data_IF_753937322654
#
_entry.id   IF_753937322654
#
_cell.length_a   1.000
_cell.length_b   1.000
_cell.length_c   1.000
_cell.angle_alpha   90.00
_cell.angle_beta   90.00
_cell.angle_gamma   90.00
#
_symmetry.space_group_name_H-M   'P 1'
#
loop_
_entity.id
_entity.type
_entity.pdbx_description
1 polymer ?
#
# COMPACT_ATOMS: atom_id res chain seq x y z
N UNK A 1 4.94 12.87 -20.22
CA UNK A 1 4.28 12.85 -19.17
C UNK A 1 4.47 12.02 -17.98
N UNK A 2 5.53 12.62 -17.28
CA UNK A 2 5.71 11.11 -15.91
C UNK A 2 5.24 11.43 -14.89
N UNK A 3 4.23 10.54 -14.58
CA UNK A 3 3.71 10.37 -13.22
C UNK A 3 4.77 9.61 -12.29
N UNK A 4 5.27 10.37 -11.60
CA UNK A 4 6.17 9.98 -10.69
C UNK A 4 5.37 9.36 -9.62
N UNK A 5 5.29 8.00 -9.57
CA UNK A 5 5.11 7.19 -8.44
C UNK A 5 5.62 7.42 -7.12
N UNK A 6 6.07 8.34 -6.43
CA UNK A 6 6.51 8.47 -4.88
C UNK A 6 5.61 8.25 -3.98
N UNK A 7 5.70 6.94 -3.69
CA UNK A 7 5.08 6.56 -2.53
C UNK A 7 3.84 6.37 -2.37
N UNK A 8 3.06 5.05 -2.36
CA UNK A 8 1.50 4.98 -2.25
C UNK A 8 1.75 5.57 -0.58
N UNK A 9 0.36 6.14 -0.68
CA UNK A 9 0.27 7.62 0.37
C UNK A 9 -0.78 6.58 0.59
N UNK A 10 -1.13 5.69 2.10
CA UNK A 10 -2.65 5.17 2.78
C UNK A 10 -3.03 6.59 3.56
N UNK A 11 -3.85 7.24 2.64
CA UNK A 11 -5.02 8.56 3.82
C UNK A 11 -6.26 7.58 3.91
N UNK A 12 -6.83 7.61 6.12
CA UNK A 12 -7.54 7.08 6.38
C UNK A 12 -8.63 7.85 6.05
N UNK A 13 -9.99 7.72 5.11
CA UNK A 13 -11.00 8.82 4.80
C UNK A 13 -11.62 9.15 6.82
N UNK A 14 -11.53 10.35 6.98
CA UNK A 14 -12.42 10.31 7.90
C UNK A 14 -14.00 10.86 8.11
N UNK A 15 -14.56 9.47 9.03
CA UNK A 15 -15.90 9.62 8.78
C UNK A 15 -16.82 9.32 8.25
N UNK A 16 -17.58 8.05 8.17
CA UNK A 16 -19.08 7.22 7.40
C UNK A 16 -19.05 6.35 8.11
N UNK A 17 -20.07 6.45 9.21
CA UNK A 17 -20.36 5.49 10.46
C UNK A 17 -21.09 4.45 9.62
N UNK A 18 -20.95 3.16 10.30
CA UNK A 18 -22.13 2.21 10.05
C UNK A 18 -21.48 0.58 11.09
N UNK A 19 -22.25 0.37 11.92
CA UNK A 19 -22.52 -0.68 12.61
C UNK A 19 -22.10 -1.86 12.90
N UNK A 20 -20.57 -1.62 12.42
CA UNK A 20 -19.77 -2.99 12.83
C UNK A 20 -18.69 -2.49 13.58
N UNK A 21 -18.42 -1.36 14.01
CA UNK A 21 -17.63 -0.54 15.14
C UNK A 21 -18.26 -0.92 16.34
N UNK A 22 -19.55 -0.99 16.61
CA UNK A 22 -20.24 -1.31 18.08
C UNK A 22 -19.48 -2.67 18.89
N UNK A 23 -18.75 -3.35 18.36
CA UNK A 23 -18.15 -4.75 19.14
C UNK A 23 -16.73 -4.74 18.98
N UNK A 24 -16.01 -3.82 19.39
CA UNK A 24 -14.74 -3.58 18.90
C UNK A 24 -14.52 -2.13 20.11
N UNK A 25 -15.46 -1.12 19.97
CA UNK A 25 -15.64 0.16 20.62
C UNK A 25 -16.32 -0.44 22.55
N UNK A 26 -16.90 -1.07 22.04
CA UNK A 26 -17.11 -2.24 23.66
C UNK A 26 -16.22 -2.75 23.99
N UNK A 27 -15.82 -3.17 23.72
CA UNK A 27 -14.08 -3.29 24.72
C UNK A 27 -13.17 -2.87 25.45
N UNK A 28 -13.26 -1.38 24.56
CA UNK A 28 -12.32 -0.40 24.61
C UNK A 28 -13.03 0.48 25.68
N UNK A 29 -14.21 0.85 26.06
CA UNK A 29 -14.99 1.52 26.66
C UNK A 29 -15.10 0.99 28.05
N UNK A 30 -15.01 -0.64 27.83
CA UNK A 30 -14.53 -1.47 29.54
C UNK A 30 -13.35 -0.83 30.26
N UNK A 31 -12.20 -0.73 29.63
CA UNK A 31 -10.99 -0.45 29.75
C UNK A 31 -10.72 1.19 30.49
N UNK A 32 -11.48 2.18 29.93
CA UNK A 32 -11.92 3.51 30.38
C UNK A 32 -12.61 3.86 31.71
N UNK A 33 -13.45 2.70 31.69
CA UNK A 33 -14.21 2.98 33.37
C UNK A 33 -13.48 2.37 34.58
N UNK A 34 -12.49 1.79 33.98
CA UNK A 34 -12.11 1.27 35.60
C UNK A 34 -10.75 2.14 35.70
N UNK A 35 -10.54 3.12 34.90
CA UNK A 35 -9.18 4.31 35.41
C UNK A 35 -9.36 5.37 35.18
N UNK A 36 -10.43 6.20 35.91
CA UNK A 36 -10.81 7.67 36.11
C UNK A 36 -9.53 9.05 36.00
N UNK A 37 -9.04 9.62 35.33
CA UNK A 37 -8.24 10.54 34.80
C UNK A 37 -8.70 11.91 35.48
N UNK A 38 -8.59 12.32 36.78
CA UNK A 38 -8.74 13.17 37.13
C UNK A 38 -7.84 14.26 36.96
N UNK A 39 -7.49 15.45 36.26
CA UNK A 39 -7.55 16.93 36.25
C UNK A 39 -7.66 18.00 35.43
N UNK A 40 -8.48 18.96 35.75
CA UNK A 40 -8.60 20.31 35.84
C UNK A 40 -7.43 21.13 35.66
N UNK A 41 -6.79 21.72 34.65
CA UNK A 41 -6.00 22.97 35.08
C UNK A 41 -5.90 23.93 33.88
N UNK A 42 -6.31 24.94 34.41
CA UNK A 42 -6.59 26.13 33.27
C UNK A 42 -5.40 26.70 32.81
N UNK A 43 -5.14 26.71 31.68
CA UNK A 43 -4.10 28.00 31.12
C UNK A 43 -4.81 29.08 30.24
N UNK A 44 -4.52 30.09 30.02
CA UNK A 44 -5.48 30.78 29.35
C UNK A 44 -4.86 31.57 27.94
N UNK A 45 -5.82 31.40 27.42
CA UNK A 45 -5.70 31.85 26.09
C UNK A 45 -4.82 33.06 25.28
N UNK A 46 -3.65 32.98 24.53
CA UNK A 46 -2.73 33.80 24.02
C UNK A 46 -2.07 33.43 22.52
N UNK A 47 -2.63 34.08 21.39
CA UNK A 47 -2.21 33.61 20.18
C UNK A 47 -1.75 34.85 20.01
N UNK A 48 -0.96 35.65 18.70
CA UNK A 48 -0.12 34.41 17.47
C UNK A 48 0.94 34.63 17.91
N UNK A 49 1.40 33.45 16.76
CA UNK A 49 3.10 33.74 15.99
C UNK A 49 2.54 32.70 14.90
N UNK A 50 3.07 33.67 13.68
CA UNK A 50 2.96 33.05 12.61
C UNK A 50 4.53 32.03 12.40
N UNK A 51 4.52 30.80 12.80
CA UNK A 51 5.86 29.65 12.25
C UNK A 51 5.34 28.96 11.01
N UNK A 52 5.87 29.45 9.84
CA UNK A 52 5.96 29.02 8.67
C UNK A 52 5.85 27.33 9.21
N UNK A 53 5.07 25.92 9.27
CA UNK A 53 4.65 24.71 9.42
C UNK A 53 5.17 23.85 8.32
N UNK A 54 6.92 23.67 8.53
CA UNK A 54 6.93 22.91 7.62
C UNK A 54 5.89 22.07 6.79
N UNK A 55 5.50 21.94 5.21
CA UNK A 55 5.21 20.86 4.48
C UNK A 55 6.12 19.75 5.39
N UNK A 56 4.67 18.66 5.01
CA UNK A 56 5.05 17.11 4.84
C UNK A 56 5.65 16.68 6.17
N UNK A 57 4.28 16.44 7.16
CA UNK A 57 4.41 15.35 8.67
C UNK A 57 3.71 13.83 7.65
N UNK A 58 5.33 13.53 7.25
CA UNK A 58 5.55 12.23 7.26
C UNK A 58 4.87 11.17 7.89
N UNK A 59 4.10 10.65 8.12
CA UNK A 59 3.33 9.51 9.17
C UNK A 59 4.73 8.42 8.59
N UNK A 60 5.40 8.00 9.85
CA UNK A 60 6.14 6.83 9.74
C UNK A 60 7.18 6.74 10.25
N UNK A 61 7.95 6.49 11.20
CA UNK A 61 8.87 6.24 11.77
C UNK A 61 10.02 7.00 11.56
N UNK A 62 9.90 8.15 12.20
CA UNK A 62 11.37 9.82 12.93
C UNK A 62 12.86 9.30 12.42
N UNK A 63 12.80 8.06 13.06
CA UNK A 63 14.14 7.40 12.93
C UNK A 63 14.85 6.32 12.02
N UNK A 64 15.76 6.06 11.81
CA UNK A 64 17.06 5.47 10.68
C UNK A 64 16.92 4.13 11.13
N UNK A 65 17.24 3.78 12.52
CA UNK A 65 16.47 2.55 12.54
C UNK A 65 15.47 2.82 13.95
N UNK A 66 14.75 1.68 13.69
CA UNK A 66 13.47 1.07 14.50
C UNK A 66 13.59 0.61 15.84
N UNK A 67 15.23 0.31 16.35
CA UNK A 67 15.49 0.13 18.05
C UNK A 67 15.83 1.75 18.43
N UNK A 68 15.85 2.50 17.92
CA UNK A 68 16.17 4.06 18.04
C UNK A 68 14.54 4.29 19.05
N UNK A 69 13.19 3.98 18.54
CA UNK A 69 12.29 4.47 19.35
C UNK A 69 12.07 4.19 20.67
N UNK A 70 13.56 3.07 21.11
CA UNK A 70 13.59 2.82 22.51
C UNK A 70 14.91 3.10 23.21
N UNK A 71 15.49 3.95 22.92
CA UNK A 71 16.72 4.58 23.32
C UNK A 71 16.44 5.72 24.08
N UNK A 72 16.75 6.33 25.34
CA UNK A 72 16.78 7.17 26.00
C UNK A 72 17.15 8.97 25.83
N UNK A 73 18.00 8.58 24.24
CA UNK A 73 18.82 10.09 23.95
C UNK A 73 17.57 10.68 22.88
N UNK A 74 17.49 12.40 23.65
CA UNK A 74 16.06 13.16 23.15
C UNK A 74 15.83 12.92 21.93
N UNK A 75 17.05 13.04 21.08
CA UNK A 75 16.78 13.07 19.22
C UNK A 75 15.96 11.80 18.58
N UNK A 76 15.90 10.91 19.22
CA UNK A 76 15.23 9.50 18.67
C UNK A 76 14.32 9.10 19.38
N UNK A 77 14.14 9.29 21.15
CA UNK A 77 13.57 8.22 22.06
C UNK A 77 11.82 8.81 20.86
N UNK A 78 11.17 7.75 21.23
CA UNK A 78 9.45 8.01 20.61
C UNK A 78 8.73 7.21 21.89
N UNK A 79 8.69 8.60 23.12
CA UNK A 79 7.65 8.17 23.82
C UNK A 79 6.52 7.10 23.70
N UNK A 80 5.83 8.07 23.04
CA UNK A 80 4.54 7.05 22.80
C UNK A 80 4.94 5.66 22.24
N UNK A 81 5.95 5.06 21.50
CA UNK A 81 6.14 4.14 21.06
C UNK A 81 6.62 3.55 22.33
N UNK A 82 7.71 4.07 23.13
CA UNK A 82 8.26 3.14 24.38
C UNK A 82 7.76 2.44 25.40
N UNK A 83 6.41 3.79 25.64
CA UNK A 83 5.39 3.67 26.81
C UNK A 83 4.48 2.53 26.48
N UNK A 84 3.92 2.55 25.63
CA UNK A 84 3.31 1.65 25.14
C UNK A 84 3.60 -0.20 24.39
N UNK A 85 4.68 -0.25 24.30
CA UNK A 85 4.98 -1.44 24.34
C UNK A 85 6.77 -1.62 24.46
N UNK A 86 7.19 -2.55 25.72
CA UNK A 86 8.91 -3.07 26.08
C UNK A 86 9.01 -3.31 24.31
N UNK A 87 10.42 -2.85 23.98
CA UNK A 87 11.31 -3.14 22.77
C UNK A 87 11.34 -4.71 22.96
N UNK A 88 11.73 -5.68 23.86
CA UNK A 88 11.73 -7.20 23.89
C UNK A 88 10.89 -7.57 23.05
N UNK A 89 9.46 -6.97 23.86
CA UNK A 89 8.49 -7.83 22.93
C UNK A 89 7.80 -7.36 21.86
N UNK A 90 8.23 -5.88 21.42
CA UNK A 90 7.54 -5.26 20.30
C UNK A 90 8.83 -6.56 19.26
N UNK A 91 10.14 -6.80 19.40
CA UNK A 91 11.05 -7.54 18.94
C UNK A 91 10.12 -9.05 18.38
N UNK A 92 10.23 -9.52 19.41
CA UNK A 92 9.74 -10.57 19.33
C UNK A 92 8.27 -10.97 18.67
N UNK A 93 7.39 -10.21 18.64
CA UNK A 93 5.66 -10.21 17.42
C UNK A 93 6.16 -10.07 16.44
N UNK A 94 7.68 -8.94 16.25
CA UNK A 94 7.76 -8.43 14.36
C UNK A 94 8.39 -9.87 14.32
N UNK A 95 9.12 -10.66 15.03
CA UNK A 95 10.10 -11.42 14.31
C UNK A 95 9.07 -12.71 13.84
N UNK A 96 8.28 -12.92 14.43
CA UNK A 96 6.96 -14.14 14.21
C UNK A 96 5.95 -13.70 13.41
N UNK A 97 6.24 -12.57 12.99
CA UNK A 97 4.60 -11.88 12.04
C UNK A 97 4.44 -12.36 10.85
N UNK A 98 3.54 -13.38 10.68
CA UNK A 98 3.41 -14.38 9.61
C UNK A 98 1.81 -14.16 9.16
N UNK A 99 1.71 -14.18 7.97
CA UNK A 99 0.39 -13.68 7.09
C UNK A 99 -0.33 -14.94 6.59
N UNK A 100 0.53 -16.22 6.71
CA UNK A 100 -0.02 -16.96 5.59
C UNK A 100 0.76 -18.88 6.71
N UNK A 101 -0.47 -19.30 6.67
CA UNK A 101 0.43 -20.91 7.53
C UNK A 101 1.08 -21.78 6.63
N UNK A 102 2.75 -22.45 7.30
CA UNK A 102 3.50 -22.54 6.38
C UNK A 102 3.20 -24.04 6.05
N UNK A 103 2.23 -24.79 6.31
CA UNK A 103 1.96 -25.92 6.12
C UNK A 103 1.28 -26.04 5.21
N UNK A 104 0.15 -25.06 4.40
CA UNK A 104 -0.42 -25.52 3.41
C UNK A 104 0.17 -24.47 2.59
N UNK A 105 1.41 -23.88 1.95
CA UNK A 105 1.95 -22.64 0.61
C UNK A 105 1.85 -23.62 -0.25
N UNK A 106 1.38 -22.69 -1.35
CA UNK A 106 1.58 -23.50 -2.86
C UNK A 106 3.12 -22.72 -3.23
N UNK A 107 3.56 -24.00 -3.57
CA UNK A 107 4.95 -24.28 -4.15
C UNK A 107 5.32 -23.43 -5.08
N UNK A 108 4.18 -22.94 -5.80
CA UNK A 108 4.56 -22.33 -7.28
C UNK A 108 4.30 -20.40 -7.30
N UNK A 109 3.79 -20.19 -5.93
CA UNK A 109 3.64 -18.99 -6.45
C UNK A 109 5.01 -18.74 -4.76
N UNK A 110 5.95 -17.93 -5.56
CA UNK A 110 7.10 -17.05 -4.97
C UNK A 110 6.77 -16.79 -3.82
N UNK A 111 5.67 -15.82 -3.41
CA UNK A 111 5.23 -15.16 -2.89
C UNK A 111 3.95 -15.23 -2.14
N UNK A 112 3.94 -16.44 -1.35
CA UNK A 112 2.68 -17.17 -0.91
C UNK A 112 2.73 -16.98 0.45
N UNK A 113 4.01 -16.76 1.14
CA UNK A 113 3.93 -16.47 2.25
C UNK A 113 3.38 -15.02 2.87
N UNK A 114 3.28 -13.68 1.82
CA UNK A 114 2.77 -12.83 1.98
C UNK A 114 1.03 -12.14 0.95
N UNK A 115 1.10 -13.48 0.45
CA UNK A 115 -0.03 -13.53 -0.66
C UNK A 115 -1.49 -12.96 0.05
N UNK A 116 -1.51 -13.41 1.39
CA UNK A 116 -3.26 -13.38 1.96
C UNK A 116 -3.26 -12.24 2.47
N UNK A 117 -2.07 -10.97 3.07
CA UNK A 117 -2.05 -10.06 3.00
C UNK A 117 -2.13 -9.34 1.96
N UNK A 118 -1.25 -9.65 0.52
CA UNK A 118 -1.78 -8.14 -0.43
C UNK A 118 -3.35 -8.55 -1.06
N UNK A 119 -3.78 -10.53 -0.62
CA UNK A 119 -5.17 -9.93 -1.31
C UNK A 119 -5.83 -9.05 -0.05
N UNK A 120 -5.80 -9.33 1.26
CA UNK A 120 -6.57 -8.35 1.69
C UNK A 120 -6.59 -7.50 1.83
N UNK A 121 -5.20 -6.50 1.34
CA UNK A 121 -5.13 -5.20 0.93
C UNK A 121 -5.88 -4.84 -0.44
N UNK A 122 -5.24 -5.33 -1.62
CA UNK A 122 -5.91 -5.49 -2.76
C UNK A 122 -7.96 -5.65 -2.68
N UNK A 123 -7.77 -6.44 -1.63
CA UNK A 123 -10.03 -6.10 -1.77
C UNK A 123 -9.98 -4.65 -0.91
N UNK A 124 -9.37 -3.91 0.45
CA UNK A 124 -9.54 -2.94 1.29
C UNK A 124 -9.56 -1.60 -0.07
N UNK A 125 -8.50 -1.91 -0.52
CA UNK A 125 -7.87 -0.70 -1.55
C UNK A 125 -9.42 -0.18 -2.74
N UNK A 126 -9.72 -1.34 -2.94
CA UNK A 126 -10.61 -1.14 -4.34
C UNK A 126 -12.25 -1.24 -3.16
N UNK A 127 -12.43 -1.36 -2.34
CA UNK A 127 -13.75 -1.11 -1.66
C UNK A 127 -13.38 0.18 -1.12
N UNK A 128 -12.57 0.72 -0.69
CA UNK A 128 -12.22 1.96 -0.37
C UNK A 128 -11.71 3.12 -1.19
N UNK A 129 -11.95 2.70 -2.40
CA UNK A 129 -11.51 3.79 -3.68
C UNK A 129 -12.10 4.55 -3.97
N UNK A 130 -11.73 5.83 -3.96
CA UNK A 130 -12.54 7.30 -4.71
C UNK A 130 -13.22 6.42 -6.21
N UNK A 131 -14.30 7.11 -6.12
CA UNK A 131 -14.58 7.22 -7.67
C UNK A 131 -14.18 7.99 -8.96
N UNK A 132 -13.36 7.61 -9.48
CA UNK A 132 -12.44 8.35 -10.67
C UNK A 132 -12.42 7.89 -11.78
N UNK A 133 -12.61 8.43 -12.72
CA UNK A 133 -12.44 7.62 -13.86
C UNK A 133 -11.15 7.72 -14.41
N UNK A 134 -9.96 8.43 -14.22
CA UNK A 134 -8.64 8.33 -14.63
C UNK A 134 -7.56 6.80 -14.05
N UNK A 135 -7.30 5.84 -14.33
CA UNK A 135 -6.87 5.10 -14.18
C UNK A 135 -5.36 4.52 -14.49
N UNK A 136 -4.22 4.57 -13.73
CA UNK A 136 -2.59 4.66 -14.43
C UNK A 136 -2.74 2.95 -14.08
N UNK A 137 -1.69 2.82 -15.09
CA UNK A 137 -1.20 1.24 -14.92
C UNK A 137 0.44 1.54 -14.73
N UNK A 138 1.22 1.18 -14.46
CA UNK A 138 2.67 1.20 -13.84
C UNK A 138 3.63 0.59 -13.50
N UNK A 139 4.74 0.52 -12.79
CA UNK A 139 5.67 -0.18 -12.10
C UNK A 139 6.34 0.54 -10.88
N UNK A 140 6.23 0.28 -9.96
CA UNK A 140 6.71 0.45 -8.37
C UNK A 140 7.51 -0.46 -7.59
N UNK A 141 8.78 0.38 -7.23
CA UNK A 141 9.54 -0.34 -6.26
C UNK A 141 9.55 -0.42 -5.22
N UNK A 142 9.47 -1.75 -4.18
CA UNK A 142 9.24 -1.94 -2.40
C UNK A 142 10.71 -1.78 -2.26
N UNK A 143 11.44 -1.27 -1.19
CA UNK A 143 12.66 -1.18 -1.02
C UNK A 143 12.80 -2.70 -0.30
N UNK A 144 14.12 -3.27 -0.64
CA UNK A 144 14.23 -4.75 0.60
C UNK A 144 15.67 -4.48 0.30
N UNK A 145 16.33 -4.33 1.77
CA UNK A 145 17.89 -5.06 1.50
C UNK A 145 18.35 -6.75 1.98
N UNK A 146 17.42 -7.47 2.06
CA UNK A 146 16.95 -8.85 2.74
C UNK A 146 17.64 -9.68 1.33
N UNK A 147 17.86 -11.09 1.61
CA UNK A 147 18.07 -11.48 0.92
C UNK A 147 16.74 -12.75 0.46
N UNK A 148 16.38 -12.32 -1.05
CA UNK A 148 15.22 -13.09 -1.51
C UNK A 148 15.09 -13.24 -2.92
N UNK A 149 15.13 -14.45 -3.50
CA UNK A 149 15.54 -14.60 -5.25
C UNK A 149 14.05 -13.67 -6.10
N UNK A 150 13.28 -12.97 -5.66
CA UNK A 150 12.50 -12.49 -6.45
C UNK A 150 12.73 -11.18 -6.13
N UNK A 151 13.62 -10.44 -5.64
CA UNK A 151 14.10 -8.73 -5.59
C UNK A 151 14.82 -8.75 -7.01
N UNK A 152 14.78 -7.58 -7.65
CA UNK A 152 15.15 -7.09 -8.69
C UNK A 152 16.37 -5.78 -8.92
N UNK A 153 17.00 -6.01 -9.27
CA UNK A 153 17.80 -4.48 -9.63
C UNK A 153 17.63 -4.08 -10.88
N UNK A 154 16.94 -2.80 -10.29
CA UNK A 154 17.15 -1.83 -11.54
C UNK A 154 18.02 -1.08 -11.55
N UNK A 155 18.48 -0.23 -12.80
CA UNK A 155 19.50 0.61 -13.29
C UNK A 155 18.49 1.43 -13.66
N UNK A 156 19.07 2.89 -12.43
CA UNK A 156 18.87 4.26 -12.86
C UNK A 156 17.67 4.47 -12.30
N UNK A 157 16.86 3.52 -11.35
CA UNK A 157 16.10 4.14 -10.75
C UNK A 157 16.65 4.50 -9.38
N UNK A 158 15.52 5.48 -8.28
CA UNK A 158 16.11 6.01 -7.25
C UNK A 158 16.54 4.61 -6.02
N UNK A 159 15.13 3.53 -6.10
CA UNK A 159 15.29 2.38 -5.46
C UNK A 159 15.82 1.61 -6.37
N UNK A 160 17.02 0.99 -6.49
CA UNK A 160 17.78 0.12 -7.03
C UNK A 160 17.19 -1.05 -6.83
N UNK A 161 17.42 -1.43 -5.35
CA UNK A 161 17.20 -3.18 -5.12
C UNK A 161 15.80 -3.11 -4.27
N UNK A 162 14.51 -3.97 -4.49
CA UNK A 162 14.02 -4.09 -4.05
C UNK A 162 12.73 -5.27 -4.75
N UNK A 163 11.61 -5.07 -4.38
CA UNK A 163 10.14 -6.05 -5.15
C UNK A 163 9.51 -5.39 -5.86
N UNK A 164 9.83 -5.31 -7.23
CA UNK A 164 9.13 -4.82 -8.80
C UNK A 164 7.62 -5.47 -8.32
N UNK A 165 6.91 -4.01 -8.18
CA UNK A 165 5.42 -4.45 -8.37
C UNK A 165 4.47 -3.63 -9.52
N UNK A 166 3.92 -4.25 -10.22
CA UNK A 166 3.01 -3.83 -11.14
C UNK A 166 1.36 -3.12 -10.29
N UNK A 167 1.30 -1.95 -10.62
CA UNK A 167 0.24 -1.01 -9.55
C UNK A 167 -0.40 -0.36 -10.64
N UNK A 168 -2.08 -0.43 -10.31
CA UNK A 168 -2.88 0.10 -10.35
C UNK A 168 -3.15 1.18 -10.03
N UNK A 169 -3.48 2.20 -10.10
CA UNK A 169 -3.91 3.89 -9.48
C UNK A 169 -4.70 5.05 -9.83
N UNK A 170 -5.16 5.35 -9.47
CA UNK A 170 -6.06 6.80 -9.98
C UNK A 170 -5.09 7.43 -10.04
N UNK A 171 -5.30 8.68 -10.70
CA UNK A 171 -4.64 10.01 -11.37
C UNK A 171 -3.97 10.77 -10.14
N UNK A 172 -4.61 10.84 -8.81
CA UNK A 172 -4.25 11.06 -7.43
C UNK A 172 -3.27 10.14 -7.09
N UNK A 173 -3.16 9.14 -7.42
CA UNK A 173 -1.66 8.34 -6.54
C UNK A 173 -2.44 7.06 -5.94
N UNK A 174 -3.76 6.91 -5.38
CA UNK A 174 -4.72 6.36 -4.69
C UNK A 174 -3.85 4.77 -5.21
N UNK A 175 -3.30 3.89 -4.92
CA UNK A 175 -3.46 2.17 -5.33
C UNK A 175 -4.60 1.47 -5.26
N UNK A 176 -5.55 1.84 -6.33
CA UNK A 176 -6.23 0.50 -6.08
C UNK A 176 -6.30 -0.68 -6.13
N UNK A 177 -5.29 -1.28 -6.60
CA UNK A 177 -4.37 -2.75 -6.86
C UNK A 177 -2.72 -2.82 -6.97
N UNK A 178 -2.19 -3.84 -6.50
CA UNK A 178 -1.20 -4.30 -6.83
C UNK A 178 -0.26 -5.52 -6.85
N UNK A 179 0.22 -6.12 -7.75
CA UNK A 179 0.61 -7.42 -7.47
C UNK A 179 2.41 -7.50 -7.96
N UNK A 180 2.81 -8.61 -6.89
CA UNK A 180 4.36 -8.40 -7.01
C UNK A 180 4.71 -9.25 -8.06
N UNK A 181 5.76 -8.44 -8.75
CA UNK A 181 6.37 -9.46 -9.78
C UNK A 181 7.49 -10.27 -9.08
N UNK A 182 7.04 -11.84 -9.91
CA UNK A 182 8.15 -13.06 -9.57
C UNK A 182 9.09 -13.59 -10.32
N UNK A 183 9.54 -12.57 -11.36
CA UNK A 183 10.60 -13.48 -12.34
C UNK A 183 9.64 -14.03 -13.92
N UNK A 184 10.36 -14.66 -14.22
CA UNK A 184 9.77 -15.07 -15.60
C UNK A 184 9.55 -16.57 -15.27
N UNK A 185 8.19 -16.48 -15.00
CA UNK A 185 8.02 -18.43 -15.83
C UNK A 185 8.18 -18.92 -16.68
N UNK A 186 8.55 -19.82 -16.95
CA UNK A 186 8.66 -20.84 -18.06
C UNK A 186 7.72 -21.24 -18.67
N UNK A 187 6.97 -21.03 -18.11
CA UNK A 187 4.96 -21.65 -18.64
C UNK A 187 4.37 -20.81 -19.44
N UNK A 188 4.58 -19.46 -19.36
CA UNK A 188 3.81 -18.50 -19.86
C UNK A 188 3.43 -18.81 -21.18
N UNK A 189 2.39 -19.82 -21.63
CA UNK A 189 1.59 -20.42 -22.27
C UNK A 189 0.34 -19.31 -22.53
N UNK A 190 0.98 -18.29 -23.65
CA UNK A 190 -0.47 -17.04 -23.23
C UNK A 190 0.34 -16.32 -25.15
N UNK A 191 -0.30 -16.22 -25.97
CA UNK A 191 -0.46 -15.35 -27.11
C UNK A 191 -0.13 -14.09 -26.99
N UNK A 192 0.04 -13.68 -25.85
CA UNK A 192 -0.21 -11.95 -24.96
C UNK A 192 1.35 -11.63 -24.28
N UNK A 193 2.04 -10.78 -24.47
CA UNK A 193 2.96 -10.68 -23.86
C UNK A 193 2.73 -9.91 -22.51
N UNK A 194 3.86 -9.74 -21.58
CA UNK A 194 4.04 -9.88 -20.14
C UNK A 194 2.95 -8.84 -19.70
N UNK A 195 3.46 -7.36 -20.56
CA UNK A 195 2.51 -6.38 -20.03
C UNK A 195 1.46 -6.19 -20.44
N UNK A 196 0.94 -6.77 -21.77
CA UNK A 196 -0.61 -7.10 -21.93
C UNK A 196 -1.68 -7.59 -20.71
N UNK A 197 -0.46 -9.17 -20.73
CA UNK A 197 -1.75 -9.58 -19.43
C UNK A 197 -1.31 -9.02 -17.98
N UNK A 198 -0.64 -8.10 -17.70
CA UNK A 198 -0.93 -7.12 -16.34
C UNK A 198 -1.86 -6.55 -16.77
N UNK A 199 -1.96 -5.53 -18.20
CA UNK A 199 -2.91 -4.88 -17.91
C UNK A 199 -4.63 -5.62 -18.42
N UNK A 200 -4.25 -6.60 -18.69
CA UNK A 200 -5.72 -7.24 -18.90
C UNK A 200 -5.80 -7.92 -17.40
N UNK A 201 -5.18 -8.07 -16.77
CA UNK A 201 -5.49 -8.65 -15.67
C UNK A 201 -6.44 -7.27 -14.41
N UNK A 202 -5.97 -5.99 -14.32
CA UNK A 202 -6.16 -5.02 -14.38
C UNK A 202 -7.47 -4.24 -14.66
N UNK A 203 -7.47 -4.60 -16.19
CA UNK A 203 -9.13 -4.36 -17.00
C UNK A 203 -10.35 -5.14 -16.41
N UNK A 204 -9.62 -6.88 -16.17
CA UNK A 204 -10.43 -7.49 -15.59
C UNK A 204 -11.39 -7.17 -14.26
N UNK A 205 -10.47 -6.96 -13.06
CA UNK A 205 -10.38 -6.85 -11.76
C UNK A 205 -11.58 -5.48 -11.94
N UNK A 206 -11.03 -4.10 -12.71
CA UNK A 206 -11.95 -3.18 -12.34
C UNK A 206 -13.30 -3.09 -12.94
N UNK A 207 -13.98 -3.97 -14.47
CA UNK A 207 -15.04 -4.80 -14.39
C UNK A 207 -16.27 -5.23 -13.79
N UNK A 208 -15.33 -5.84 -13.20
CA UNK A 208 -15.79 -6.90 -11.88
C UNK A 208 -16.14 -5.89 -10.77
N UNK A 209 -15.66 -5.00 -10.22
CA UNK A 209 -15.83 -4.29 -9.44
C UNK A 209 -17.00 -3.09 -9.57
N UNK A 210 -16.77 -2.84 -10.76
CA UNK A 210 -17.32 -1.37 -11.38
C UNK A 210 -18.15 -1.69 -12.89
N UNK A 211 -19.29 -2.90 -12.80
CA UNK A 211 -19.69 -2.95 -14.49
C UNK A 211 -19.97 -1.91 -15.10
N UNK A 212 -20.48 -1.02 -14.31
CA UNK A 212 -21.32 0.89 -15.23
C UNK A 212 -20.50 1.41 -15.75
N UNK A 213 -19.27 1.61 -14.71
CA UNK A 213 -18.31 2.52 -15.02
C UNK A 213 -17.03 2.57 -15.63
N UNK A 214 -16.87 3.33 -16.54
CA UNK A 214 -15.98 3.22 -17.36
C UNK A 214 -14.51 4.11 -17.55
N UNK A 215 -13.31 3.39 -16.95
CA UNK A 215 -12.07 3.56 -16.89
C UNK A 215 -10.90 3.75 -17.95
N UNK A 216 -10.94 4.81 -18.50
CA UNK A 216 -9.72 4.65 -19.45
C UNK A 216 -8.88 4.56 -18.88
N UNK A 217 -8.32 3.35 -19.36
CA UNK A 217 -6.34 3.34 -18.59
C UNK A 217 -5.55 3.66 -19.58
N UNK A 218 -4.50 3.96 -18.55
CA UNK A 218 -3.25 5.11 -19.05
C UNK A 218 -2.23 4.25 -18.29
N UNK A 219 -0.64 3.78 -19.16
CA UNK A 219 0.28 2.52 -19.03
C UNK A 219 1.06 3.48 -20.35
N UNK A 220 2.52 3.02 -19.75
CA UNK A 220 3.63 3.54 -20.44
C UNK A 220 3.75 2.15 -21.40
N UNK A 221 5.15 2.46 -22.65
CA UNK A 221 5.11 1.93 -23.52
C UNK A 221 5.82 0.58 -23.50
N UNK A 222 6.27 -0.04 -21.93
CA UNK A 222 5.80 -1.48 -21.59
C UNK A 222 5.03 -2.31 -21.57
N UNK A 223 4.17 -1.47 -21.28
CA UNK A 223 2.70 -2.39 -21.36
C UNK A 223 2.02 -1.95 -22.73
N UNK A 224 2.50 -0.74 -23.57
CA UNK A 224 1.75 -0.48 -25.25
C UNK A 224 2.04 -1.45 -26.31
N UNK A 225 0.93 -2.31 -26.54
CA UNK A 225 1.09 -2.30 -27.89
C UNK A 225 -0.41 -2.64 -28.86
N UNK A 226 -0.35 -2.30 -29.89
CA UNK A 226 -1.43 -2.07 -30.75
C UNK A 226 -2.35 -3.34 -30.99
N UNK A 227 -2.03 -4.68 -30.78
CA UNK A 227 -3.20 -5.78 -30.17
C UNK A 227 -3.51 -5.21 -29.05
N UNK A 228 -2.70 -4.73 -27.86
CA UNK A 228 -3.58 -4.45 -26.96
C UNK A 228 -4.67 -3.29 -27.20
N UNK A 229 -4.35 -2.59 -27.54
CA UNK A 229 -5.36 -1.07 -28.00
C UNK A 229 -6.65 -1.82 -28.60
N UNK A 230 -6.62 -2.18 -29.62
CA UNK A 230 -7.18 -2.74 -30.47
C UNK A 230 -8.51 -4.40 -29.46
N UNK A 231 -7.95 -4.87 -28.77
CA UNK A 231 -8.65 -5.91 -27.94
C UNK A 231 -9.61 -5.03 -26.55
N UNK A 232 -9.03 -3.61 -26.35
CA UNK A 232 -9.00 -3.11 -25.36
C UNK A 232 -10.34 -2.53 -26.04
N UNK A 233 -10.43 -1.94 -27.37
CA UNK A 233 -11.51 -1.20 -27.91
C UNK A 233 -12.71 -1.93 -27.92
N UNK A 234 -12.52 -3.53 -28.81
CA UNK A 234 -13.23 -4.72 -28.87
C UNK A 234 -14.42 -5.05 -27.48
N UNK A 235 -14.02 -4.64 -26.06
CA UNK A 235 -13.74 -4.48 -25.35
C UNK A 235 -14.81 -3.48 -24.43
N UNK A 236 -14.60 -2.34 -25.23
CA UNK A 236 -15.36 -1.59 -25.12
C UNK A 236 -14.37 -0.44 -23.47
N UNK A 237 -13.26 -0.95 -23.36
CA UNK A 237 -12.32 -0.45 -22.62
C UNK A 237 -11.62 0.68 -23.50
N UNK A 238 -11.68 2.00 -22.70
CA UNK A 238 -10.56 2.94 -23.04
C UNK A 238 -9.55 2.59 -22.88
N UNK A 239 -8.12 3.10 -24.07
CA UNK A 239 -6.70 2.36 -23.46
C UNK A 239 -5.87 3.84 -24.11
N UNK A 240 -5.08 4.20 -23.35
CA UNK A 240 -4.02 5.13 -24.29
C UNK A 240 -2.64 4.86 -23.62
N UNK A 241 -1.52 4.69 -24.24
CA UNK A 241 -0.43 4.52 -24.17
C UNK A 241 0.75 5.23 -25.06
N UNK A 242 1.86 4.93 -24.77
CA UNK A 242 3.16 5.59 -25.41
C UNK A 242 3.52 4.55 -26.69
#
# INVERSE_FOLDING_TARGET
MTIIISTIYITSPTDAGNDSDEKLDAEAELYINDNPVTEESNVEDNTPTTSSIPHKKEFYMLVARRRMNWEENDDVQNRLISTSMRRKTFEDIFRNLHAADNSVLDPTDRMAKVRPLIVALNRLFMGYAPIEQSTSIDESMIPCFGRHGCKQFIRGKPIRFGFKTWVMATRLGYCLQFNLYQGRRGNDKQDCGLGESVVYNFADVLQTHFEILKFPLYFDNFFTSVKLLTTLGERRIGGTGT
#
